data_IF_879295344585
#
_entry.id   IF_879295344585
#
_cell.length_a   1.000
_cell.length_b   1.000
_cell.length_c   1.000
_cell.angle_alpha   90.00
_cell.angle_beta   90.00
_cell.angle_gamma   90.00
#
_symmetry.space_group_name_H-M   'P 1'
#
loop_
_entity.id
_entity.type
_entity.pdbx_description
1 polymer ?
#
# COMPACT_ATOMS: atom_id res chain seq x y z
N UNK A 1 -2.98 9.91 2.40
CA UNK A 1 -2.79 10.06 1.31
C UNK A 1 -3.78 10.23 0.44
N UNK A 2 -4.72 10.93 -0.55
CA UNK A 2 -5.28 11.40 -1.36
C UNK A 2 -5.03 10.36 -2.44
N UNK A 3 -5.75 9.57 -3.53
CA UNK A 3 -5.46 9.39 -5.05
C UNK A 3 -5.41 10.08 -5.55
N UNK A 4 -4.83 10.01 -6.80
CA UNK A 4 -4.24 10.99 -7.93
C UNK A 4 -4.43 10.76 -9.15
N UNK A 5 -5.07 11.38 -10.01
CA UNK A 5 -5.02 10.85 -11.62
C UNK A 5 -3.78 11.30 -12.09
N UNK A 6 -3.04 12.24 -11.96
CA UNK A 6 -1.65 12.49 -11.94
C UNK A 6 -0.75 11.26 -12.64
N UNK A 7 -0.83 11.00 -13.64
CA UNK A 7 0.72 10.33 -14.20
C UNK A 7 1.93 10.40 -14.62
N UNK A 8 2.11 11.53 -13.42
CA UNK A 8 3.86 11.52 -12.44
C UNK A 8 4.05 10.55 -11.85
N UNK A 9 5.47 9.98 -11.94
CA UNK A 9 6.26 9.08 -11.89
C UNK A 9 7.29 9.97 -10.46
N UNK A 10 7.05 11.01 -9.88
CA UNK A 10 8.17 11.47 -9.28
C UNK A 10 6.79 12.78 -8.31
N UNK A 11 6.43 12.39 -7.27
CA UNK A 11 6.19 13.27 -6.11
C UNK A 11 6.88 13.72 -4.99
N UNK A 12 7.29 14.97 -4.63
CA UNK A 12 8.39 15.79 -3.55
C UNK A 12 7.76 16.31 -2.54
N UNK A 13 7.41 15.31 -1.55
CA UNK A 13 6.59 16.02 -0.51
C UNK A 13 7.47 17.11 -0.11
N UNK A 14 6.85 17.90 0.34
CA UNK A 14 7.17 19.79 1.04
C UNK A 14 6.45 19.55 2.63
N UNK A 15 7.12 19.64 3.92
CA UNK A 15 6.72 19.81 5.20
C UNK A 15 6.73 18.80 5.66
N UNK A 16 6.62 19.11 7.16
CA UNK A 16 7.00 17.67 8.60
C UNK A 16 6.17 16.56 8.12
N UNK A 17 6.52 15.57 8.17
CA UNK A 17 5.53 13.92 7.69
C UNK A 17 5.32 14.22 6.58
N UNK A 18 5.93 14.94 5.89
CA UNK A 18 5.46 14.68 3.82
C UNK A 18 6.20 13.93 3.44
N UNK A 19 5.47 12.79 2.35
CA UNK A 19 6.07 11.47 1.80
C UNK A 19 6.45 12.00 0.36
N UNK A 20 7.55 11.43 -0.09
CA UNK A 20 7.79 11.74 -1.76
C UNK A 20 7.98 10.47 -1.91
N UNK A 21 7.73 10.33 -3.39
CA UNK A 21 7.45 8.97 -4.13
C UNK A 21 8.35 8.95 -5.37
N UNK A 22 8.98 7.70 -5.93
CA UNK A 22 9.59 7.89 -7.25
C UNK A 22 8.77 6.42 -7.47
N UNK A 23 9.32 6.26 -8.86
CA UNK A 23 9.15 5.13 -9.36
C UNK A 23 9.31 3.46 -8.72
N UNK A 24 10.44 3.67 -7.92
CA UNK A 24 10.70 2.64 -7.29
C UNK A 24 11.36 3.04 -5.69
N UNK A 25 10.73 3.67 -5.06
CA UNK A 25 11.15 4.04 -3.72
C UNK A 25 10.09 5.30 -2.95
N UNK A 26 10.09 5.40 -2.09
CA UNK A 26 9.64 6.07 -0.92
C UNK A 26 10.75 6.70 0.02
N UNK A 27 10.29 8.26 0.07
CA UNK A 27 10.92 8.61 1.46
C UNK A 27 10.00 9.79 2.11
N UNK A 28 10.00 9.44 3.15
CA UNK A 28 9.22 10.32 4.50
C UNK A 28 10.22 11.33 4.86
N UNK A 29 10.00 12.82 5.31
CA UNK A 29 9.93 13.51 6.11
C UNK A 29 10.15 13.73 7.41
N UNK A 30 10.95 14.55 8.40
CA UNK A 30 11.05 14.05 9.96
C UNK A 30 9.17 14.84 10.02
N UNK A 31 8.71 13.91 11.03
CA UNK A 31 7.69 14.14 11.66
C UNK A 31 7.35 15.37 12.47
N UNK A 32 8.46 15.35 13.26
CA UNK A 32 8.61 16.48 13.97
C UNK A 32 9.18 17.97 13.69
N UNK A 33 8.21 18.86 13.89
CA UNK A 33 8.73 20.33 13.02
C UNK A 33 9.51 20.74 13.17
N UNK A 34 10.26 21.06 14.20
CA UNK A 34 11.10 21.84 14.95
C UNK A 34 12.27 21.01 14.31
N UNK A 35 12.74 19.28 14.12
CA UNK A 35 14.00 18.62 13.45
C UNK A 35 13.69 18.55 12.23
N UNK A 36 12.88 18.85 11.56
CA UNK A 36 12.87 19.20 10.19
C UNK A 36 13.12 20.51 9.71
N UNK A 37 12.86 21.43 10.29
CA UNK A 37 13.23 23.27 10.38
C UNK A 37 14.52 22.89 10.62
N UNK A 38 14.91 22.37 11.77
CA UNK A 38 16.71 22.16 11.78
C UNK A 38 17.56 21.51 10.81
N UNK A 39 17.10 20.52 10.23
CA UNK A 39 17.76 19.93 8.85
C UNK A 39 17.92 20.85 7.80
N UNK A 40 16.75 21.46 7.61
CA UNK A 40 16.48 22.57 6.34
C UNK A 40 16.99 23.53 6.14
N UNK A 41 17.42 24.06 7.90
CA UNK A 41 18.48 25.19 8.12
C UNK A 41 19.92 25.30 8.11
N UNK A 42 19.86 23.45 8.00
CA UNK A 42 21.69 23.15 8.06
C UNK A 42 22.12 22.68 6.19
N UNK A 43 21.00 22.77 5.23
CA UNK A 43 20.98 22.42 3.79
C UNK A 43 20.52 21.14 3.88
N UNK A 44 20.39 20.41 5.04
CA UNK A 44 20.33 18.95 5.03
C UNK A 44 18.88 18.47 4.74
N UNK A 45 18.76 16.90 3.43
CA UNK A 45 17.56 16.75 3.69
C UNK A 45 16.91 16.00 4.67
N UNK A 46 15.64 16.44 4.85
CA UNK A 46 15.11 16.35 6.47
C UNK A 46 14.33 15.06 6.49
N UNK A 47 15.06 13.77 5.81
CA UNK A 47 14.41 12.28 6.00
C UNK A 47 14.93 12.00 6.66
N UNK A 48 13.90 11.07 7.11
CA UNK A 48 13.86 10.02 8.42
C UNK A 48 13.92 8.44 8.24
N UNK A 49 12.76 8.47 7.29
CA UNK A 49 12.51 6.80 6.47
C UNK A 49 12.80 6.82 5.32
N UNK A 50 13.24 6.05 4.41
CA UNK A 50 13.01 5.77 2.90
C UNK A 50 12.93 3.97 3.01
N UNK A 51 12.36 3.61 1.73
CA UNK A 51 12.56 2.46 1.33
C UNK A 51 12.21 2.05 0.07
N UNK A 52 13.07 1.19 -0.82
CA UNK A 52 13.58 0.88 -1.98
C UNK A 52 12.30 -0.61 -2.61
N UNK A 53 11.48 -0.09 -3.39
CA UNK A 53 10.45 -0.92 -3.55
C UNK A 53 11.16 -2.04 -4.93
N UNK A 54 11.19 -3.29 -4.09
CA UNK A 54 11.35 -4.92 -5.23
C UNK A 54 10.31 -4.90 -6.02
N UNK A 55 10.56 -5.94 -6.61
CA UNK A 55 9.82 -5.98 -8.04
C UNK A 55 8.37 -6.46 -7.42
N UNK A 56 8.57 -7.40 -6.96
CA UNK A 56 7.38 -8.13 -5.26
C UNK A 56 6.21 -6.40 -5.14
N UNK A 57 7.35 -5.61 -4.04
CA UNK A 57 6.38 -4.53 -4.07
C UNK A 57 5.69 -3.78 -5.00
N UNK A 58 6.38 -3.21 -6.44
CA UNK A 58 5.88 -3.08 -7.38
C UNK A 58 4.34 -3.51 -7.94
N UNK A 59 4.79 -4.97 -8.04
CA UNK A 59 3.52 -5.55 -8.76
C UNK A 59 2.41 -5.56 -7.12
N UNK A 60 2.47 -5.28 -6.51
CA UNK A 60 1.81 -5.73 -5.25
C UNK A 60 0.65 -3.99 -5.25
N UNK A 61 1.91 -3.14 -5.44
CA UNK A 61 1.30 -1.22 -5.19
C UNK A 61 -0.06 -1.24 -6.46
N UNK A 62 0.85 -1.66 -7.87
CA UNK A 62 -0.06 -2.00 -8.61
C UNK A 62 -1.64 -2.51 -8.30
N UNK A 63 -1.43 -3.81 -8.10
CA UNK A 63 -2.62 -4.49 -7.71
C UNK A 63 -3.54 -3.87 -6.95
N UNK A 64 -2.92 -2.99 -5.47
CA UNK A 64 -3.92 -2.20 -5.04
C UNK A 64 -4.26 -1.18 -5.21
N UNK A 65 -3.75 -0.62 -6.57
CA UNK A 65 -4.36 0.68 -7.31
C UNK A 65 -5.41 0.28 -8.36
N UNK A 66 -5.52 -0.73 -8.77
CA UNK A 66 -5.87 -1.22 -9.40
C UNK A 66 -7.56 -1.97 -8.56
N UNK A 67 -7.24 -2.81 -7.05
CA UNK A 67 -8.35 -2.66 -6.66
C UNK A 67 -8.87 -0.85 -6.57
N UNK A 68 -8.00 0.09 -5.79
CA UNK A 68 -8.49 1.19 -5.35
C UNK A 68 -9.57 1.75 -6.10
N UNK A 69 -9.02 1.96 -7.44
CA UNK A 69 -9.64 3.00 -8.84
C UNK A 69 -10.53 2.08 -9.59
N UNK A 70 -10.01 0.71 -9.90
CA UNK A 70 -11.14 -0.01 -10.95
C UNK A 70 -11.65 -1.12 -10.04
N UNK A 71 -11.65 -1.58 -8.86
CA UNK A 71 -12.46 -2.32 -7.49
C UNK A 71 -12.46 -4.15 -8.55
N UNK A 72 -10.94 -3.91 -9.06
CA UNK A 72 -10.99 -5.18 -9.56
C UNK A 72 -9.31 -5.28 -9.44
N UNK A 73 -8.62 -6.64 -9.71
CA UNK A 73 -7.31 -6.57 -10.10
C UNK A 73 -7.03 -8.39 -10.46
N UNK A 74 -5.87 -8.52 -11.06
CA UNK A 74 -5.37 -10.10 -11.02
C UNK A 74 -4.54 -10.22 -10.78
N UNK A 75 -3.75 -10.97 -9.48
CA UNK A 75 -2.67 -11.96 -8.85
C UNK A 75 -2.17 -12.82 -9.77
N UNK A 76 -0.65 -12.28 -10.04
CA UNK A 76 -0.23 -13.01 -10.74
C UNK A 76 0.75 -14.01 -10.31
N UNK A 77 -0.02 -15.34 -10.38
CA UNK A 77 0.63 -16.28 -9.39
C UNK A 77 2.31 -16.54 -10.09
N UNK A 78 2.64 -16.42 -11.41
CA UNK A 78 3.86 -16.32 -11.79
C UNK A 78 4.88 -15.09 -10.85
N UNK A 79 4.74 -14.53 -10.38
CA UNK A 79 5.29 -13.36 -10.18
C UNK A 79 5.24 -13.05 -8.57
N UNK A 80 4.58 -13.62 -7.72
CA UNK A 80 4.64 -13.75 -5.88
C UNK A 80 4.73 -14.51 -5.60
N UNK A 81 4.98 -15.08 -4.33
CA UNK A 81 5.85 -15.96 -3.67
C UNK A 81 4.64 -17.07 -3.39
N UNK A 82 4.86 -18.18 -3.34
CA UNK A 82 3.51 -19.17 -3.17
C UNK A 82 2.76 -19.21 -1.79
N UNK A 83 3.44 -19.07 -0.90
CA UNK A 83 3.31 -19.08 0.58
C UNK A 83 2.33 -17.86 0.77
N UNK A 84 2.85 -16.32 0.09
CA UNK A 84 1.96 -15.24 0.39
C UNK A 84 0.78 -15.20 -0.22
N UNK A 85 0.66 -15.82 -1.37
CA UNK A 85 -0.20 -15.82 -2.57
C UNK A 85 -1.01 -16.72 -1.72
N UNK A 86 -0.91 -17.54 -0.99
CA UNK A 86 -1.90 -19.11 -0.10
C UNK A 86 -2.26 -18.01 0.71
N UNK A 87 -1.79 -17.27 1.60
CA UNK A 87 -2.31 -16.71 2.97
C UNK A 87 -2.83 -15.57 2.50
N UNK A 88 -2.75 -14.84 1.15
CA UNK A 88 -3.58 -13.95 0.84
C UNK A 88 -4.89 -14.28 0.23
N UNK A 89 -5.11 -15.20 -0.38
CA UNK A 89 -6.39 -16.28 -0.57
C UNK A 89 -7.04 -16.67 0.10
N UNK A 90 -6.28 -17.19 1.37
CA UNK A 90 -6.74 -17.56 2.31
C UNK A 90 -8.00 -16.39 2.93
N UNK A 91 -7.43 -15.03 3.40
CA UNK A 91 -8.07 -13.75 3.63
C UNK A 91 -9.23 -13.06 2.77
N UNK A 92 -8.66 -13.63 1.75
CA UNK A 92 -9.64 -13.32 0.37
C UNK A 92 -10.86 -13.89 0.73
N UNK A 93 -10.55 -15.25 0.99
CA UNK A 93 -11.76 -16.27 0.85
C UNK A 93 -13.01 -15.99 2.19
N UNK A 94 -12.22 -15.25 3.53
CA UNK A 94 -13.57 -14.83 4.59
C UNK A 94 -14.10 -13.61 4.03
N UNK A 95 -13.33 -12.95 3.15
CA UNK A 95 -13.53 -11.52 2.79
C UNK A 95 -15.08 -11.73 1.43
N UNK A 96 -14.87 -12.85 0.81
CA UNK A 96 -15.58 -13.35 -0.47
C UNK A 96 -17.24 -13.98 0.68
N UNK A 97 -16.54 -14.71 1.75
CA UNK A 97 -17.85 -15.41 2.51
C UNK A 97 -18.60 -14.18 3.16
N UNK A 98 -18.00 -13.19 3.76
CA UNK A 98 -18.85 -11.32 4.07
C UNK A 98 -19.30 -10.80 3.11
N UNK A 99 -19.19 -11.44 2.01
CA UNK A 99 -19.72 -10.49 0.20
C UNK A 99 -18.98 -9.31 -0.03
N UNK A 100 -17.85 -9.46 0.86
CA UNK A 100 -17.01 -7.97 -0.27
C UNK A 100 -16.47 -8.09 -1.26
N UNK A 101 -15.83 -9.18 -1.72
CA UNK A 101 -15.23 -9.56 -2.75
C UNK A 101 -15.90 -10.78 -3.66
N UNK A 102 -15.52 -10.69 -5.05
CA UNK A 102 -15.90 -12.26 -5.61
C UNK A 102 -14.30 -12.46 -6.41
N UNK A 103 -13.86 -14.07 -5.92
CA UNK A 103 -12.94 -14.37 -6.61
C UNK A 103 -12.78 -15.42 -7.69
N UNK A 104 -12.03 -15.33 -8.65
CA UNK A 104 -12.59 -16.10 -9.94
C UNK A 104 -11.31 -16.40 -9.84
N UNK A 105 -10.40 -17.19 -9.65
CA UNK A 105 -9.57 -18.05 -9.96
C UNK A 105 -8.20 -17.25 -9.30
N UNK A 106 -7.71 -16.74 -10.38
CA UNK A 106 -6.48 -14.99 -10.04
C UNK A 106 -7.49 -13.93 -9.85
N UNK A 107 -8.85 -13.52 -10.73
CA UNK A 107 -9.46 -12.39 -10.66
C UNK A 107 -9.88 -11.86 -9.21
N UNK A 108 -9.71 -10.70 -8.49
CA UNK A 108 -10.40 -10.40 -7.25
C UNK A 108 -10.97 -9.44 -8.16
N UNK A 109 -13.08 -8.95 -8.01
CA UNK A 109 -13.80 -7.98 -7.85
C UNK A 109 -14.20 -7.60 -6.97
N UNK A 110 -14.32 -6.64 -6.53
CA UNK A 110 -14.99 -5.58 -5.49
C UNK A 110 -16.13 -5.75 -5.45
N UNK A 111 -17.23 -6.23 -4.63
CA UNK A 111 -18.76 -5.59 -4.77
C UNK A 111 -18.94 -4.60 -4.07
N UNK A 112 -20.42 -4.03 -4.06
CA UNK A 112 -21.06 -2.68 -3.67
C UNK A 112 -20.44 -2.12 -2.46
N UNK A 113 -20.55 -3.85 -1.92
CA UNK A 113 -20.33 -3.29 -0.57
C UNK A 113 -18.93 -3.51 0.24
N UNK A 114 -18.45 -4.21 -0.80
CA UNK A 114 -16.86 -4.25 -0.68
C UNK A 114 -16.52 -3.03 -0.74
N UNK A 115 -16.85 -1.91 -1.55
CA UNK A 115 -16.51 -0.57 -1.22
C UNK A 115 -15.89 0.13 0.05
N UNK A 116 -17.11 0.12 0.63
CA UNK A 116 -16.64 0.50 1.89
C UNK A 116 -15.85 0.05 2.58
N UNK A 117 -15.14 -0.68 2.81
CA UNK A 117 -14.09 -1.70 3.26
C UNK A 117 -12.68 -1.99 2.07
N UNK A 118 -12.90 -0.90 1.08
CA UNK A 118 -11.44 -1.58 0.10
C UNK A 118 -10.00 -1.58 0.64
N UNK A 119 -9.89 -0.67 2.35
CA UNK A 119 -9.05 -0.95 2.59
C UNK A 119 -8.53 -2.22 3.28
N UNK A 120 -9.40 -2.94 3.60
CA UNK A 120 -9.29 -4.29 4.40
C UNK A 120 -9.21 -5.25 3.22
N UNK A 121 -9.67 -5.04 1.68
CA UNK A 121 -9.29 -5.75 0.78
C UNK A 121 -8.00 -5.90 0.65
N UNK A 122 -7.48 -4.44 0.36
CA UNK A 122 -6.01 -3.92 0.13
C UNK A 122 -5.27 -4.83 1.15
N UNK A 123 -5.25 -4.39 2.47
CA UNK A 123 -4.72 -5.10 3.09
C UNK A 123 -4.87 -6.50 3.42
N UNK A 124 -5.37 -7.49 2.69
CA UNK A 124 -5.84 -9.01 2.62
C UNK A 124 -4.42 -9.40 1.39
N UNK A 125 -4.07 -8.74 0.17
CA UNK A 125 -2.60 -8.85 -0.39
C UNK A 125 -1.80 -8.08 -0.30
N UNK A 126 -1.24 -7.35 0.72
CA UNK A 126 -0.16 -6.41 1.25
C UNK A 126 0.87 -7.04 1.60
N UNK A 127 1.64 -7.36 1.23
CA UNK A 127 2.62 -8.30 1.22
C UNK A 127 3.70 -8.29 2.30
N UNK A 128 4.03 -6.44 2.05
CA UNK A 128 4.22 -5.86 3.29
C UNK A 128 3.78 -5.83 4.80
N UNK A 129 2.56 -6.01 4.63
CA UNK A 129 1.95 -6.79 6.11
C UNK A 129 2.33 -7.96 6.45
N UNK A 130 2.51 -8.66 5.28
CA UNK A 130 2.38 -10.59 5.56
C UNK A 130 4.21 -10.54 5.93
N UNK A 131 5.22 -10.10 5.44
CA UNK A 131 6.52 -9.86 5.38
C UNK A 131 6.49 -9.78 7.35
N UNK A 132 6.19 -8.41 7.58
CA UNK A 132 6.77 -7.62 8.14
C UNK A 132 5.88 -8.59 9.84
N UNK A 133 4.86 -9.41 9.67
CA UNK A 133 4.30 -9.64 10.95
C UNK A 133 4.32 -8.88 12.09
N UNK A 134 3.62 -7.17 11.92
CA UNK A 134 3.62 -6.20 12.67
C UNK A 134 3.04 -6.39 14.05
N UNK A 135 3.26 -6.59 15.17
CA UNK A 135 3.05 -6.95 16.50
C UNK A 135 2.63 -5.64 17.26
N UNK A 136 2.94 -4.46 16.48
CA UNK A 136 2.49 -2.93 16.45
C UNK A 136 1.49 -2.48 15.82
N UNK A 137 0.37 -1.85 16.13
CA UNK A 137 -0.81 -1.42 15.39
C UNK A 137 0.25 0.04 14.54
N UNK A 138 0.61 -0.35 13.22
CA UNK A 138 1.34 1.31 12.15
C UNK A 138 0.15 1.91 12.17
N UNK A 139 -0.81 1.81 11.87
CA UNK A 139 -2.08 2.50 11.27
C UNK A 139 -3.17 2.46 12.08
N UNK A 140 -3.20 3.94 11.88
CA UNK A 140 -5.22 4.18 12.52
C UNK A 140 -5.93 3.28 12.27
N UNK A 141 -6.76 2.52 13.09
CA UNK A 141 -7.88 1.44 13.39
C UNK A 141 -9.02 2.44 12.16
N UNK A 142 -9.52 1.21 11.39
CA UNK A 142 -10.66 1.86 10.38
C UNK A 142 -11.53 1.52 11.71
N UNK A 143 -12.55 2.35 11.89
CA UNK A 143 -13.82 2.35 12.74
C UNK A 143 -14.59 1.65 12.04
#
# INVERSE_FOLDING_TARGET
MGYTTTSSKLIIGLGASSISASQNAFAQNEKVVEAYEEKINAGILPLINGHMLSEEDLIIQNNIHELMCQERTMLSASMLDADFLATAFSKLKSLEEDGLVEVMGNFIFVTAKGNLFIRNICAAIDAQLYHNQISTQTFSKAI
#
